data_IF_390519433856
#
_entry.id   IF_390519433856
#
_cell.length_a   1.000
_cell.length_b   1.000
_cell.length_c   1.000
_cell.angle_alpha   90.00
_cell.angle_beta   90.00
_cell.angle_gamma   90.00
#
_symmetry.space_group_name_H-M   'P 1'
#
loop_
_entity.id
_entity.type
_entity.pdbx_description
1 polymer ?
#
# COMPACT_ATOMS: atom_id res chain seq x y z
N UNK A 1 -23.96 -17.28 -50.77
CA UNK A 1 -22.54 -17.25 -50.15
C UNK A 1 -22.30 -16.63 -47.88
N UNK A 2 -22.58 -17.70 -47.74
CA UNK A 2 -22.71 -17.22 -46.39
C UNK A 2 -21.37 -16.97 -45.46
N UNK A 3 -20.81 -16.20 -44.93
CA UNK A 3 -18.92 -16.64 -44.86
C UNK A 3 -19.35 -17.43 -43.32
N UNK A 4 -18.13 -18.42 -43.37
CA UNK A 4 -17.78 -18.83 -42.57
C UNK A 4 -17.71 -18.30 -40.98
N UNK A 5 -17.86 -18.46 -39.88
CA UNK A 5 -17.38 -18.22 -38.69
C UNK A 5 -15.95 -18.68 -38.42
N UNK A 6 -14.95 -18.20 -37.64
CA UNK A 6 -13.35 -18.55 -37.37
C UNK A 6 -13.72 -19.72 -36.30
N UNK A 7 -12.97 -20.35 -36.54
CA UNK A 7 -12.74 -21.69 -35.89
C UNK A 7 -11.91 -20.98 -35.01
N UNK A 8 -12.71 -21.51 -33.43
CA UNK A 8 -12.22 -21.07 -31.99
C UNK A 8 -11.13 -22.78 -32.09
N UNK A 9 -9.60 -22.19 -31.77
CA UNK A 9 -8.52 -23.60 -32.13
C UNK A 9 -9.40 -23.50 -30.00
N UNK A 10 -9.50 -25.10 -30.42
CA UNK A 10 -9.72 -25.88 -29.38
C UNK A 10 -8.39 -25.91 -28.68
N UNK A 11 -8.13 -25.45 -26.96
CA UNK A 11 -6.81 -26.21 -26.32
C UNK A 11 -6.68 -28.00 -26.42
N UNK A 12 -5.91 -28.46 -26.96
CA UNK A 12 -5.82 -29.54 -26.60
C UNK A 12 -6.53 -30.36 -25.26
N UNK A 13 -6.82 -31.44 -25.28
CA UNK A 13 -7.61 -32.48 -23.97
C UNK A 13 -6.31 -32.35 -22.81
N UNK A 14 -6.26 -31.73 -21.81
CA UNK A 14 -5.65 -32.39 -20.27
C UNK A 14 -4.59 -33.77 -20.22
N UNK A 15 -4.28 -34.12 -20.54
CA UNK A 15 -3.63 -35.21 -20.31
C UNK A 15 -2.89 -35.17 -18.99
N UNK A 16 -2.92 -36.80 -18.19
CA UNK A 16 -2.34 -36.63 -16.92
C UNK A 16 -1.13 -36.34 -17.12
N UNK A 17 -0.36 -35.68 -15.43
CA UNK A 17 0.53 -35.46 -15.45
C UNK A 17 0.87 -33.63 -16.08
N UNK A 18 -0.34 -33.34 -16.90
CA UNK A 18 0.20 -31.75 -17.13
C UNK A 18 -0.49 -30.50 -16.32
N UNK A 19 0.81 -30.16 -15.43
CA UNK A 19 0.58 -28.60 -14.20
C UNK A 19 0.24 -27.91 -15.13
N UNK A 20 0.29 -27.62 -15.92
CA UNK A 20 0.21 -26.23 -17.07
C UNK A 20 -1.42 -26.33 -18.08
N UNK A 21 -1.73 -27.55 -17.68
CA UNK A 21 -3.31 -27.50 -18.41
C UNK A 21 -4.37 -26.19 -18.43
N UNK A 22 -4.59 -26.06 -16.84
CA UNK A 22 -4.98 -25.22 -16.39
C UNK A 22 -5.05 -23.49 -16.90
N UNK A 23 -3.31 -23.38 -16.53
CA UNK A 23 -2.86 -22.12 -17.04
C UNK A 23 -3.11 -22.10 -18.62
N UNK A 24 -2.36 -22.83 -19.58
CA UNK A 24 -2.82 -22.43 -21.06
C UNK A 24 -4.49 -22.60 -20.99
N UNK A 25 -5.53 -23.45 -20.56
CA UNK A 25 -6.65 -23.03 -20.83
C UNK A 25 -7.37 -21.78 -20.73
N UNK A 26 -6.49 -20.77 -19.95
CA UNK A 26 -7.21 -19.60 -19.39
C UNK A 26 -6.96 -18.65 -20.50
N UNK A 27 -5.79 -19.25 -21.37
CA UNK A 27 -5.23 -18.19 -22.13
C UNK A 27 -5.06 -18.22 -23.45
N UNK A 28 -5.07 -16.54 -24.39
CA UNK A 28 -5.40 -16.64 -25.67
C UNK A 28 -3.96 -16.15 -25.95
N UNK A 29 -2.94 -17.06 -26.49
CA UNK A 29 -1.64 -16.71 -27.25
C UNK A 29 -1.52 -15.17 -28.26
N UNK A 30 -2.84 -15.16 -28.95
CA UNK A 30 -3.23 -13.75 -30.27
C UNK A 30 -3.28 -12.87 -29.06
N UNK A 31 -3.85 -12.96 -27.19
CA UNK A 31 -3.98 -12.07 -26.97
C UNK A 31 -3.65 -11.40 -25.49
N UNK A 32 -2.90 -12.61 -25.05
CA UNK A 32 -2.12 -11.60 -24.03
C UNK A 32 -0.41 -11.53 -24.04
N UNK A 33 -0.03 -11.07 -23.87
CA UNK A 33 1.82 -10.52 -23.67
C UNK A 33 2.04 -11.87 -22.76
N UNK A 34 1.32 -12.45 -21.82
CA UNK A 34 2.26 -13.37 -20.86
C UNK A 34 2.65 -14.67 -21.81
N UNK A 35 3.78 -15.31 -20.95
CA UNK A 35 4.22 -16.44 -21.85
C UNK A 35 3.55 -17.98 -22.04
N UNK A 36 3.10 -18.56 -22.75
CA UNK A 36 2.51 -19.48 -23.39
C UNK A 36 2.87 -20.71 -24.30
N UNK A 37 3.71 -21.36 -23.14
CA UNK A 37 4.81 -22.46 -23.47
C UNK A 37 3.97 -23.61 -24.85
N UNK A 38 3.98 -24.35 -25.57
CA UNK A 38 3.47 -25.44 -26.43
C UNK A 38 4.04 -26.67 -25.90
N UNK A 39 5.36 -26.77 -25.53
CA UNK A 39 5.62 -28.10 -25.27
C UNK A 39 5.10 -28.95 -24.15
N UNK A 40 5.65 -30.42 -23.73
CA UNK A 40 5.45 -31.18 -23.12
C UNK A 40 5.92 -31.47 -21.85
N UNK A 41 7.56 -31.05 -22.35
CA UNK A 41 8.62 -31.14 -21.28
C UNK A 41 8.90 -29.83 -20.45
N UNK A 42 8.54 -29.57 -19.26
CA UNK A 42 8.34 -28.41 -18.09
C UNK A 42 10.43 -28.16 -18.21
N UNK A 43 10.78 -27.39 -18.58
CA UNK A 43 12.16 -26.84 -17.76
C UNK A 43 12.06 -27.15 -16.50
N UNK A 44 13.10 -27.58 -15.81
CA UNK A 44 13.30 -27.92 -13.97
C UNK A 44 14.42 -26.98 -14.14
N UNK A 45 14.85 -25.91 -13.47
CA UNK A 45 15.47 -25.50 -12.73
C UNK A 45 16.14 -26.25 -11.48
N UNK A 46 16.75 -25.66 -10.21
CA UNK A 46 16.89 -26.18 -8.68
C UNK A 46 16.16 -26.12 -7.89
N UNK A 47 14.77 -26.00 -7.90
CA UNK A 47 13.70 -26.14 -7.29
C UNK A 47 13.98 -24.93 -6.02
N UNK A 48 14.09 -23.91 -6.41
CA UNK A 48 14.79 -22.35 -5.47
C UNK A 48 14.69 -21.36 -5.78
N UNK A 49 14.07 -21.08 -6.80
CA UNK A 49 13.19 -19.55 -7.99
C UNK A 49 12.17 -19.47 -6.92
N UNK A 50 12.53 -17.57 -6.47
CA UNK A 50 11.08 -17.52 -6.58
C UNK A 50 10.97 -16.38 -6.68
N UNK A 51 9.61 -15.78 -7.26
CA UNK A 51 8.91 -14.28 -7.69
C UNK A 51 8.38 -13.84 -6.82
N UNK A 52 7.73 -12.66 -6.16
CA UNK A 52 6.93 -11.65 -5.77
C UNK A 52 6.77 -10.77 -6.82
N UNK A 53 5.34 -10.83 -7.49
CA UNK A 53 4.41 -9.89 -8.63
C UNK A 53 3.82 -9.43 -7.88
N UNK A 54 3.97 -7.98 -7.97
CA UNK A 54 2.37 -6.52 -7.91
C UNK A 54 1.82 -6.95 -8.99
N UNK A 55 0.25 -7.51 -8.44
CA UNK A 55 -0.49 -7.09 -9.70
C UNK A 55 -1.67 -6.22 -9.77
N UNK A 56 -1.80 -5.18 -10.61
CA UNK A 56 -2.78 -4.32 -10.16
C UNK A 56 -3.74 -4.65 -11.13
N UNK A 57 -4.77 -5.67 -10.47
CA UNK A 57 -6.00 -6.53 -11.40
C UNK A 57 -7.06 -5.47 -10.66
N UNK A 58 -8.54 -6.14 -11.08
CA UNK A 58 -9.51 -5.71 -10.42
C UNK A 58 -9.15 -5.02 -8.75
N UNK A 59 -8.81 -5.73 -8.18
CA UNK A 59 -7.64 -5.50 -6.55
C UNK A 59 -6.33 -5.45 -6.46
N UNK A 60 -5.55 -4.96 -6.24
CA UNK A 60 -4.07 -4.87 -6.05
C UNK A 60 -3.97 -6.25 -5.06
N UNK A 61 -2.81 -7.20 -5.20
CA UNK A 61 -2.07 -8.09 -4.21
C UNK A 61 -1.14 -8.60 -5.21
N UNK A 62 -0.51 -9.61 -4.67
CA UNK A 62 1.14 -9.60 -4.58
C UNK A 62 1.08 -11.47 -5.16
N UNK A 63 1.45 -11.79 -6.20
CA UNK A 63 1.36 -13.24 -6.74
C UNK A 63 2.76 -13.53 -5.93
N UNK A 64 2.91 -14.38 -5.02
CA UNK A 64 4.23 -15.32 -4.63
C UNK A 64 4.12 -16.54 -5.48
N UNK A 65 5.05 -16.86 -5.85
CA UNK A 65 5.47 -17.87 -6.53
C UNK A 65 6.51 -18.58 -6.67
N UNK A 66 6.61 -19.77 -6.07
CA UNK A 66 7.77 -20.51 -5.87
C UNK A 66 7.79 -22.00 -7.12
N UNK A 67 9.22 -22.05 -7.69
CA UNK A 67 9.34 -22.84 -8.42
C UNK A 67 9.73 -24.31 -7.49
N UNK A 68 8.61 -25.25 -8.53
CA UNK A 68 8.82 -26.20 -8.03
C UNK A 68 8.15 -27.74 -9.31
N UNK A 69 9.30 -28.23 -9.45
CA UNK A 69 9.01 -29.80 -10.33
C UNK A 69 8.54 -29.04 -11.87
N UNK A 70 9.35 -27.92 -12.05
CA UNK A 70 9.18 -27.45 -13.29
C UNK A 70 7.66 -26.58 -13.68
N UNK A 71 7.41 -25.96 -12.85
CA UNK A 71 6.33 -25.09 -12.52
C UNK A 71 6.42 -23.82 -11.42
N UNK A 72 6.09 -22.57 -11.37
CA UNK A 72 5.70 -22.09 -10.33
C UNK A 72 4.50 -21.76 -9.97
N UNK A 73 4.76 -22.83 -8.55
CA UNK A 73 3.48 -23.05 -8.04
C UNK A 73 3.34 -21.76 -6.88
N UNK A 74 1.64 -21.12 -6.95
CA UNK A 74 1.26 -19.65 -7.18
C UNK A 74 0.27 -19.33 -6.23
N UNK A 75 0.78 -18.14 -5.52
CA UNK A 75 -0.67 -17.56 -4.27
C UNK A 75 -0.69 -16.54 -4.18
N UNK A 76 -2.00 -15.72 -4.60
CA UNK A 76 -2.71 -14.47 -4.32
C UNK A 76 -2.61 -14.22 -3.34
N UNK A 77 -1.44 -13.48 -2.47
CA UNK A 77 -1.24 -12.76 -1.41
C UNK A 77 -2.27 -11.04 -1.39
N UNK A 78 -3.64 -11.02 -1.00
CA UNK A 78 -4.43 -9.55 -0.98
C UNK A 78 -3.23 -8.63 -0.22
N UNK A 79 -2.78 -8.84 0.56
CA UNK A 79 -2.09 -7.88 1.68
C UNK A 79 -0.42 -8.13 1.68
N UNK A 80 -0.04 -8.82 0.64
CA UNK A 80 1.38 -9.29 0.64
C UNK A 80 2.04 -9.75 1.42
N UNK A 81 3.13 -10.16 1.67
CA UNK A 81 3.73 -11.52 2.26
C UNK A 81 3.63 -10.28 4.17
N UNK A 82 3.56 -11.50 4.84
CA UNK A 82 3.29 -10.31 6.39
C UNK A 82 4.61 -10.20 6.99
N UNK A 83 4.85 -9.22 7.27
CA UNK A 83 6.28 -8.62 7.91
C UNK A 83 7.02 -9.00 9.56
N UNK A 84 6.16 -9.40 9.85
CA UNK A 84 5.88 -9.70 11.63
C UNK A 84 5.02 -10.94 11.81
N UNK A 85 5.39 -11.74 12.70
CA UNK A 85 4.51 -13.16 12.88
C UNK A 85 3.61 -12.87 14.37
N UNK A 86 3.19 -11.60 14.25
CA UNK A 86 1.65 -11.53 14.77
C UNK A 86 0.47 -11.60 14.06
N UNK A 87 0.57 -11.71 12.39
CA UNK A 87 -0.63 -11.54 12.10
C UNK A 87 0.02 -12.74 10.56
N UNK A 88 -1.30 -13.04 10.24
CA UNK A 88 -1.51 -14.28 9.02
C UNK A 88 -2.16 -13.47 7.65
N UNK A 89 -1.16 -13.53 6.96
CA UNK A 89 -2.29 -13.28 5.69
C UNK A 89 -2.92 -13.81 4.94
N UNK A 90 -4.21 -14.09 4.05
CA UNK A 90 -4.81 -14.54 3.14
C UNK A 90 -3.67 -15.21 2.15
N UNK A 91 -3.84 -16.23 1.83
CA UNK A 91 -3.10 -16.42 0.08
C UNK A 91 -3.59 -17.99 -0.25
N UNK A 92 -4.16 -17.25 -1.42
CA UNK A 92 -5.30 -17.93 -2.63
C UNK A 92 -4.13 -18.59 -3.60
N UNK A 93 -4.35 -20.13 -3.22
CA UNK A 93 -3.82 -20.65 -4.08
C UNK A 93 -4.65 -20.75 -5.81
N UNK A 94 -3.59 -20.83 -6.74
CA UNK A 94 -3.91 -20.13 -7.92
C UNK A 94 -3.33 -21.24 -8.64
N UNK A 95 -3.82 -21.03 -10.15
CA UNK A 95 -3.11 -22.32 -11.31
C UNK A 95 -1.63 -22.25 -11.48
N UNK A 96 -0.69 -23.12 -11.62
CA UNK A 96 0.82 -23.02 -11.65
C UNK A 96 1.04 -22.30 -12.84
N UNK A 97 2.00 -21.48 -13.16
CA UNK A 97 3.09 -21.07 -13.89
C UNK A 97 3.73 -21.31 -14.78
N UNK A 98 4.01 -21.06 -15.64
CA UNK A 98 5.18 -21.86 -16.58
C UNK A 98 6.24 -20.56 -16.05
N UNK A 99 7.99 -20.98 -15.70
CA UNK A 99 9.21 -20.73 -15.49
C UNK A 99 9.29 -19.34 -15.92
N UNK A 100 8.90 -19.11 -17.34
CA UNK A 100 9.28 -18.04 -17.89
C UNK A 100 8.65 -16.82 -17.53
N UNK A 101 7.42 -17.05 -17.02
CA UNK A 101 6.53 -16.47 -16.27
C UNK A 101 6.94 -15.47 -14.94
N UNK A 102 8.34 -15.61 -14.32
CA UNK A 102 9.07 -15.09 -13.22
C UNK A 102 9.79 -14.34 -13.82
N UNK A 103 10.08 -14.08 -14.88
CA UNK A 103 10.53 -13.04 -15.90
C UNK A 103 9.62 -11.74 -16.40
N UNK A 104 8.18 -12.27 -16.14
CA UNK A 104 6.99 -11.13 -16.86
C UNK A 104 6.78 -10.14 -16.13
N UNK A 105 7.11 -9.05 -16.71
CA UNK A 105 6.10 -7.57 -16.06
C UNK A 105 5.68 -7.26 -17.68
N UNK A 106 4.18 -6.37 -17.63
CA UNK A 106 3.65 -5.66 -18.20
C UNK A 106 2.06 -5.77 -18.19
N UNK A 107 1.20 -5.15 -19.21
CA UNK A 107 -0.40 -4.69 -18.81
C UNK A 107 -0.77 -5.75 -19.44
N UNK A 108 -1.47 -6.47 -18.62
CA UNK A 108 -2.79 -8.07 -19.54
C UNK A 108 -3.81 -6.90 -20.09
N UNK A 109 -4.07 -7.41 -21.22
CA UNK A 109 -5.14 -6.38 -21.78
C UNK A 109 -6.62 -6.77 -21.03
N UNK A 110 -7.59 -5.39 -20.94
CA UNK A 110 -9.16 -5.89 -20.52
C UNK A 110 -9.39 -7.23 -21.57
N UNK A 111 -10.13 -7.67 -20.25
CA UNK A 111 -10.97 -8.73 -20.54
C UNK A 111 -10.47 -10.33 -21.33
N UNK A 112 -9.01 -10.05 -20.72
CA UNK A 112 -8.21 -11.45 -20.57
C UNK A 112 -8.33 -11.85 -18.69
N UNK A 113 -8.30 -13.19 -18.91
CA UNK A 113 -7.49 -13.45 -17.77
C UNK A 113 -6.37 -13.02 -17.22
N UNK A 114 -6.81 -12.29 -15.63
CA UNK A 114 -5.46 -11.58 -14.96
C UNK A 114 -5.42 -10.10 -15.58
N UNK A 115 -6.17 -9.46 -16.06
CA UNK A 115 -6.18 -8.29 -16.98
C UNK A 115 -5.99 -7.44 -15.81
N UNK A 116 -5.26 -6.79 -15.81
CA UNK A 116 -4.24 -5.71 -15.16
C UNK A 116 -2.76 -5.08 -15.38
N UNK A 117 -2.28 -4.41 -14.58
CA UNK A 117 -0.28 -4.15 -14.84
C UNK A 117 0.35 -5.06 -13.77
N UNK A 118 1.05 -5.57 -14.58
CA UNK A 118 2.00 -6.69 -13.62
C UNK A 118 3.11 -6.38 -13.55
N UNK A 119 4.34 -5.96 -12.09
CA UNK A 119 5.46 -5.91 -12.31
C UNK A 119 6.28 -6.74 -10.91
N UNK A 120 7.34 -6.73 -11.07
CA UNK A 120 8.15 -7.99 -10.31
C UNK A 120 8.45 -7.00 -9.05
N UNK A 121 7.86 -6.98 -8.12
CA UNK A 121 8.35 -6.68 -6.65
C UNK A 121 9.59 -7.05 -6.10
N UNK A 122 9.94 -8.59 -6.15
CA UNK A 122 10.89 -8.72 -5.83
C UNK A 122 11.15 -10.39 -6.01
N UNK A 123 12.61 -10.78 -6.14
CA UNK A 123 12.85 -12.18 -6.63
C UNK A 123 13.93 -12.64 -5.92
N UNK A 124 14.43 -14.02 -6.22
CA UNK A 124 15.65 -14.40 -5.23
C UNK A 124 15.16 -15.92 -5.19
N UNK A 125 16.56 -16.27 -4.35
CA UNK A 125 16.11 -17.97 -4.06
C UNK A 125 15.05 -18.21 -2.72
N UNK A 126 14.93 -19.26 -2.69
CA UNK A 126 14.27 -20.29 -1.35
C UNK A 126 14.93 -21.54 -1.31
N UNK A 127 15.06 -21.53 -0.11
CA UNK A 127 15.42 -23.12 0.45
C UNK A 127 13.91 -23.85 1.11
N UNK A 128 13.88 -24.69 0.75
CA UNK A 128 12.81 -25.93 1.11
C UNK A 128 12.86 -26.60 2.61
N UNK A 129 12.30 -26.34 3.95
CA UNK A 129 11.89 -26.46 4.30
C UNK A 129 11.18 -28.20 4.86
N UNK A 130 10.15 -28.20 4.32
CA UNK A 130 8.88 -28.83 4.43
C UNK A 130 7.80 -28.43 2.95
N UNK A 131 7.47 -29.77 2.32
CA UNK A 131 7.23 -29.53 1.15
C UNK A 131 5.60 -30.53 1.00
N UNK A 132 4.43 -30.29 1.37
CA UNK A 132 3.04 -31.13 1.20
C UNK A 132 2.08 -30.44 0.86
N UNK A 133 0.87 -31.41 0.53
CA UNK A 133 -0.47 -30.57 0.21
C UNK A 133 -0.94 -29.71 1.15
N UNK A 134 -0.61 -29.78 2.14
CA UNK A 134 -1.64 -29.04 3.21
C UNK A 134 -0.63 -27.95 3.70
N UNK A 135 0.66 -27.92 3.56
CA UNK A 135 1.42 -27.11 4.11
C UNK A 135 3.20 -27.13 3.54
N UNK A 136 3.82 -25.54 3.33
CA UNK A 136 4.58 -25.50 2.60
C UNK A 136 5.84 -24.03 3.15
N UNK A 137 6.86 -25.01 3.65
CA UNK A 137 7.64 -24.38 4.62
C UNK A 137 8.75 -23.89 4.04
N UNK A 138 9.28 -22.51 3.92
CA UNK A 138 10.68 -22.28 3.15
C UNK A 138 11.48 -21.21 3.71
N UNK A 139 12.25 -20.93 3.77
CA UNK A 139 13.35 -19.44 3.51
C UNK A 139 13.61 -18.76 2.32
N UNK A 140 12.78 -17.55 2.49
CA UNK A 140 13.26 -16.84 1.44
C UNK A 140 14.55 -16.03 1.49
N UNK A 141 14.69 -15.43 0.24
CA UNK A 141 16.67 -14.87 -0.01
C UNK A 141 16.30 -14.11 -1.12
N UNK A 142 15.36 -12.64 -0.74
CA UNK A 142 14.58 -11.95 -1.31
C UNK A 142 15.97 -10.68 -1.20
N UNK A 143 15.75 -9.23 -2.16
CA UNK A 143 16.45 -8.36 -2.07
C UNK A 143 15.09 -7.29 -0.95
N UNK A 144 14.04 -7.58 -0.78
CA UNK A 144 13.14 -6.77 -0.13
C UNK A 144 12.29 -7.30 1.12
N UNK A 145 12.11 -8.93 0.36
CA UNK A 145 12.02 -10.06 1.53
C UNK A 145 12.88 -11.07 1.69
N UNK A 146 13.03 -11.57 2.78
CA UNK A 146 13.63 -12.44 3.69
C UNK A 146 13.17 -13.21 4.82
N UNK A 147 13.85 -13.90 5.02
CA UNK A 147 13.14 -14.73 6.58
C UNK A 147 12.25 -16.19 6.09
N UNK A 148 12.15 -16.67 7.21
CA UNK A 148 11.31 -18.12 6.89
C UNK A 148 9.67 -18.09 6.93
N UNK A 149 9.07 -18.50 6.23
CA UNK A 149 7.80 -18.58 5.76
C UNK A 149 6.86 -20.37 5.74
N UNK A 150 5.75 -19.98 6.86
CA UNK A 150 4.61 -21.33 5.90
C UNK A 150 3.54 -20.87 5.50
N UNK A 151 3.28 -21.35 4.24
CA UNK A 151 2.07 -20.97 4.33
C UNK A 151 1.10 -22.96 4.39
N UNK A 152 -0.09 -22.35 4.95
CA UNK A 152 -0.68 -23.71 5.27
C UNK A 152 -2.35 -23.43 5.05
N UNK A 153 -3.07 -24.42 5.15
CA UNK A 153 -4.54 -24.48 4.89
C UNK A 153 -4.94 -24.37 5.61
N UNK A 154 -6.05 -23.77 5.99
CA UNK A 154 -6.98 -23.67 6.89
C UNK A 154 -8.32 -24.39 6.54
N UNK A 155 -9.34 -24.33 7.13
CA UNK A 155 -10.79 -25.02 6.82
C UNK A 155 -10.89 -24.55 5.07
N UNK A 156 -11.34 -25.64 4.29
CA UNK A 156 -11.54 -25.61 2.92
C UNK A 156 -10.66 -25.30 1.85
N UNK A 157 -10.37 -24.40 1.14
CA UNK A 157 -9.58 -24.52 0.19
C UNK A 157 -8.80 -23.01 0.53
N UNK A 158 -9.02 -22.63 1.10
CA UNK A 158 -8.17 -21.37 1.92
C UNK A 158 -6.71 -21.91 2.33
N UNK A 159 -5.54 -21.53 1.45
CA UNK A 159 -4.25 -20.43 2.68
C UNK A 159 -4.04 -19.94 3.25
N UNK A 160 -3.35 -19.80 4.37
CA UNK A 160 -2.73 -18.87 5.10
C UNK A 160 -1.27 -18.83 4.58
N UNK A 161 -0.65 -17.36 4.83
CA UNK A 161 0.94 -17.45 4.94
C UNK A 161 1.22 -17.05 6.05
N UNK A 162 2.17 -17.57 7.14
CA UNK A 162 2.95 -16.66 8.09
C UNK A 162 4.15 -16.76 8.36
N UNK A 163 4.73 -15.47 8.37
CA UNK A 163 6.32 -15.54 8.89
C UNK A 163 6.20 -16.01 10.33
N UNK A 164 7.48 -16.55 10.24
CA UNK A 164 8.27 -17.61 11.34
C UNK A 164 9.42 -16.67 12.17
N UNK A 165 9.91 -16.03 11.41
CA UNK A 165 10.86 -15.29 12.11
C UNK A 165 10.42 -14.00 12.55
N UNK A 166 11.43 -13.30 13.72
CA UNK A 166 11.24 -12.13 13.85
C UNK A 166 10.98 -10.88 12.85
N UNK A 167 10.42 -9.72 12.39
CA UNK A 167 10.87 -8.66 11.64
C UNK A 167 12.09 -8.80 11.26
N UNK A 168 12.18 -8.19 9.96
CA UNK A 168 13.93 -8.66 9.16
C UNK A 168 14.54 -7.10 10.09
N UNK A 169 13.75 -6.28 10.32
CA UNK A 169 14.01 -5.27 11.20
C UNK A 169 13.56 -4.92 12.46
N UNK A 170 14.73 -5.09 13.87
CA UNK A 170 14.65 -5.69 14.92
C UNK A 170 13.56 -4.37 15.92
N UNK A 171 13.69 -3.35 15.13
CA UNK A 171 13.40 -2.17 15.59
C UNK A 171 11.49 -1.55 15.16
N UNK A 172 11.03 -2.74 14.48
CA UNK A 172 9.96 -2.51 13.50
C UNK A 172 9.00 -2.65 14.77
N UNK A 173 7.72 -2.06 14.88
CA UNK A 173 6.35 -1.85 15.52
C UNK A 173 5.29 -1.81 14.53
N UNK A 174 4.35 -2.62 14.67
CA UNK A 174 3.03 -2.39 14.38
C UNK A 174 2.45 -0.84 14.06
N UNK A 175 1.81 -0.92 13.40
CA UNK A 175 0.92 0.30 13.43
C UNK A 175 -0.16 0.33 14.89
N UNK A 176 -0.36 1.42 15.57
CA UNK A 176 -1.10 1.03 16.34
C UNK A 176 -2.75 1.08 15.93
N UNK A 177 -3.40 0.77 17.06
CA UNK A 177 -4.69 0.12 16.44
C UNK A 177 -5.88 1.07 16.46
N UNK A 178 -5.18 2.11 17.44
CA UNK A 178 -6.18 3.93 17.02
C UNK A 178 -5.00 4.95 17.50
N UNK A 179 -4.78 6.59 17.16
CA UNK A 179 -3.97 7.47 17.71
C UNK A 179 -5.26 8.24 17.89
N UNK A 180 -5.28 9.15 18.81
CA UNK A 180 -6.04 10.51 18.54
C UNK A 180 -5.15 11.35 18.14
N UNK A 181 -5.21 12.24 17.16
CA UNK A 181 -4.40 13.47 16.60
C UNK A 181 -4.04 14.41 17.28
N UNK A 182 -3.33 14.63 17.49
CA UNK A 182 -2.81 15.81 18.31
C UNK A 182 -3.49 17.46 17.70
N UNK A 183 -3.67 18.40 18.64
CA UNK A 183 -4.51 19.41 17.89
C UNK A 183 -4.18 20.58 18.65
N UNK A 184 -4.02 22.27 17.82
CA UNK A 184 -3.31 22.97 17.91
C UNK A 184 -4.14 24.10 19.06
N UNK A 185 -3.45 24.76 19.64
CA UNK A 185 -4.10 25.69 20.18
C UNK A 185 -4.08 26.60 19.55
N UNK A 186 -5.32 27.69 19.66
CA UNK A 186 -6.04 29.11 19.00
C UNK A 186 -4.83 30.07 19.10
N UNK A 187 -4.58 31.15 18.50
CA UNK A 187 -3.80 32.12 18.80
C UNK A 187 -4.38 33.28 17.69
N UNK A 188 -4.21 34.34 18.10
CA UNK A 188 -4.73 35.96 17.52
C UNK A 188 -3.68 36.08 16.25
N UNK A 189 -2.57 35.56 17.07
CA UNK A 189 -1.09 36.31 15.79
C UNK A 189 -0.36 35.24 15.97
N UNK A 190 0.27 35.35 14.13
CA UNK A 190 1.22 34.07 14.32
C UNK A 190 2.30 34.33 15.10
N UNK A 191 3.44 33.02 15.20
CA UNK A 191 4.88 33.33 15.87
C UNK A 191 5.44 34.66 15.45
N UNK A 192 6.49 35.03 16.55
CA UNK A 192 7.30 36.04 16.19
C UNK A 192 8.16 35.96 15.39
N UNK A 193 9.19 34.61 15.87
CA UNK A 193 10.13 34.42 14.83
C UNK A 193 9.38 33.01 14.23
N UNK A 194 9.10 33.45 12.94
CA UNK A 194 8.46 32.73 11.87
C UNK A 194 9.70 31.76 11.03
N UNK A 195 11.29 32.15 11.42
CA UNK A 195 12.35 30.76 11.20
C UNK A 195 12.01 29.48 11.67
N UNK A 196 11.98 29.43 13.01
CA UNK A 196 11.34 28.34 13.69
C UNK A 196 9.70 27.37 13.49
N UNK A 197 9.27 28.27 12.37
CA UNK A 197 7.93 27.34 12.61
C UNK A 197 7.80 27.09 10.81
N UNK A 198 7.05 25.89 10.77
CA UNK A 198 5.86 25.56 9.19
C UNK A 198 4.61 26.23 9.23
N UNK A 199 4.49 26.46 8.37
CA UNK A 199 2.88 27.46 7.94
C UNK A 199 2.50 26.24 6.86
N UNK A 200 0.98 25.95 7.46
CA UNK A 200 0.22 25.05 6.68
C UNK A 200 -1.35 25.51 6.49
N UNK A 201 -2.19 25.41 5.44
CA UNK A 201 -3.68 26.04 5.52
C UNK A 201 -4.21 25.40 6.75
N UNK A 202 -5.00 25.99 7.18
CA UNK A 202 -5.91 25.45 7.92
C UNK A 202 -7.56 25.32 6.66
N UNK A 203 -7.49 23.72 6.33
CA UNK A 203 -9.02 23.30 5.37
C UNK A 203 -9.97 23.32 5.44
N UNK A 204 -10.28 23.21 6.49
CA UNK A 204 -11.62 23.42 7.44
C UNK A 204 -12.45 22.18 7.32
N UNK A 205 -11.63 20.76 7.17
CA UNK A 205 -12.24 19.40 6.49
C UNK A 205 -12.55 18.70 7.82
N UNK A 206 -12.83 17.70 7.65
CA UNK A 206 -13.29 16.53 8.54
C UNK A 206 -11.85 15.66 8.71
N UNK A 207 -11.21 15.72 10.06
CA UNK A 207 -9.61 15.08 10.61
C UNK A 207 -10.05 14.18 10.02
N UNK A 208 -9.04 13.24 9.65
CA UNK A 208 -9.01 11.69 9.22
C UNK A 208 -7.92 11.13 9.63
N UNK A 209 -7.31 10.02 10.10
CA UNK A 209 -6.10 9.10 10.37
C UNK A 209 -6.34 7.93 9.14
N UNK A 210 -5.16 8.14 8.75
CA UNK A 210 -5.10 6.39 7.67
C UNK A 210 -4.34 6.18 7.55
N UNK A 211 -4.60 4.61 8.25
CA UNK A 211 -3.99 3.40 8.90
C UNK A 211 -3.55 2.55 7.47
N UNK A 212 -2.40 2.72 6.95
CA UNK A 212 -2.37 1.47 5.37
C UNK A 212 -1.26 0.11 5.75
N UNK A 213 -1.55 -0.27 5.40
CA UNK A 213 -0.96 -1.95 5.38
C UNK A 213 -1.25 -2.58 4.46
N UNK A 214 -0.47 -3.32 3.98
CA UNK A 214 -0.64 -4.15 3.06
C UNK A 214 -1.61 -3.96 1.76
N UNK A 215 -1.66 -2.56 1.20
CA UNK A 215 -2.35 -1.90 -0.09
C UNK A 215 -3.20 -1.61 0.59
N UNK A 216 -4.05 -1.81 1.78
CA UNK A 216 -4.99 -1.69 2.25
C UNK A 216 -5.00 -0.20 3.08
N UNK A 217 -6.30 0.62 3.01
CA UNK A 217 -6.41 1.53 4.03
C UNK A 217 -7.34 1.64 4.85
N UNK A 218 -7.37 1.68 5.91
CA UNK A 218 -8.45 1.71 7.58
C UNK A 218 -8.45 3.33 7.57
N UNK A 219 -9.41 3.72 8.30
CA UNK A 219 -9.58 5.36 8.73
C UNK A 219 -9.95 5.32 10.32
N UNK A 220 -9.45 6.34 10.78
CA UNK A 220 -10.35 6.93 11.83
C UNK A 220 -10.83 8.24 12.50
N UNK A 221 -11.40 9.12 12.89
CA UNK A 221 -11.79 10.30 12.96
C UNK A 221 -10.91 10.64 13.93
N UNK A 222 -10.88 12.27 14.51
CA UNK A 222 -10.32 13.19 14.93
C UNK A 222 -10.54 12.80 16.41
N UNK A 223 -11.25 12.00 16.76
CA UNK A 223 -11.38 11.33 18.53
C UNK A 223 -10.54 9.55 18.06
N UNK A 224 -10.19 9.09 16.98
CA UNK A 224 -9.54 7.51 17.37
C UNK A 224 -10.29 6.60 16.98
N UNK A 225 -12.09 6.68 16.63
CA UNK A 225 -13.00 6.04 16.29
C UNK A 225 -12.56 5.42 14.60
N UNK A 226 -13.07 4.18 14.21
CA UNK A 226 -13.14 3.45 13.09
C UNK A 226 -14.16 4.45 12.77
N UNK A 227 -14.43 4.50 10.81
CA UNK A 227 -15.27 4.96 10.10
C UNK A 227 -14.49 5.02 9.10
N UNK A 228 -16.01 5.36 8.00
CA UNK A 228 -15.64 4.45 6.49
C UNK A 228 -14.96 5.57 5.93
N UNK A 229 -14.00 5.31 5.03
CA UNK A 229 -13.47 6.10 4.36
C UNK A 229 -14.25 6.54 2.89
N UNK A 230 -13.76 8.12 2.56
CA UNK A 230 -13.97 8.62 1.40
C UNK A 230 -13.97 7.26 0.29
N UNK A 231 -15.00 6.91 -0.44
CA UNK A 231 -15.80 6.06 -1.28
C UNK A 231 -14.37 5.86 -2.28
N UNK A 232 -14.07 4.83 -1.81
CA UNK A 232 -12.95 4.28 -2.71
C UNK A 232 -11.55 5.04 -2.61
N UNK A 233 -11.34 5.96 -1.51
CA UNK A 233 -10.16 6.19 -1.34
C UNK A 233 -9.18 5.61 -0.88
N UNK A 234 -9.23 4.64 0.09
CA UNK A 234 -8.37 3.13 0.96
C UNK A 234 -7.95 2.36 0.02
N UNK A 235 -8.61 2.04 -0.91
CA UNK A 235 -7.89 1.20 -2.11
C UNK A 235 -6.84 1.81 -2.49
N UNK A 236 -7.77 3.07 -3.13
CA UNK A 236 -6.10 3.54 -4.11
C UNK A 236 -4.99 3.98 -3.35
N UNK A 237 -5.48 4.69 -2.35
CA UNK A 237 -3.96 5.49 -1.19
C UNK A 237 -3.42 4.35 -1.11
N UNK A 238 -4.13 2.88 -0.13
CA UNK A 238 -3.57 2.13 -0.19
C UNK A 238 -2.45 1.25 -0.89
N UNK A 239 -3.10 1.07 -2.39
CA UNK A 239 -2.28 0.70 -3.76
C UNK A 239 -1.25 1.57 -4.27
N UNK A 240 -1.12 3.03 -3.73
CA UNK A 240 -0.02 3.97 -3.52
C UNK A 240 1.57 3.89 -3.21
N UNK A 241 0.94 3.05 -1.68
CA UNK A 241 1.94 2.36 -0.70
C UNK A 241 2.84 1.10 -0.83
N UNK A 242 1.55 0.70 -1.47
CA UNK A 242 1.66 -1.24 -1.77
C UNK A 242 2.09 -1.38 -0.58
N UNK A 243 3.11 -2.82 0.25
CA UNK A 243 3.02 -3.11 0.96
C UNK A 243 3.99 -2.72 2.33
N UNK A 244 3.86 -1.05 2.05
CA UNK A 244 4.80 -0.04 2.98
C UNK A 244 3.79 0.29 4.23
N UNK A 245 4.42 0.04 5.89
CA UNK A 245 3.82 0.81 6.62
C UNK A 245 3.29 2.16 6.81
N UNK A 246 2.34 2.90 6.94
CA UNK A 246 2.22 4.11 7.15
C UNK A 246 1.18 4.45 8.20
N UNK A 247 0.72 5.14 8.97
CA UNK A 247 -0.23 6.45 9.60
C UNK A 247 0.07 7.59 9.10
N UNK A 248 -0.66 8.01 8.59
CA UNK A 248 -1.14 9.21 7.98
C UNK A 248 -2.01 9.90 8.44
N UNK A 249 -1.48 11.58 8.78
CA UNK A 249 -2.46 12.37 9.77
C UNK A 249 -2.98 13.05 8.82
N UNK A 250 -4.58 13.67 8.80
CA UNK A 250 -4.61 15.06 7.62
C UNK A 250 -6.51 15.18 7.60
N UNK A 251 -6.68 15.85 6.58
CA UNK A 251 -8.24 16.01 6.71
C UNK A 251 -8.79 16.24 5.10
N UNK A 252 -10.26 15.66 5.48
CA UNK A 252 -11.49 15.35 4.35
C UNK A 252 -11.71 16.94 3.96
N UNK A 253 -11.20 17.51 3.40
CA UNK A 253 -11.67 18.93 2.49
C UNK A 253 -11.91 18.77 1.26
N UNK A 254 -13.12 19.86 0.87
CA UNK A 254 -13.95 19.89 -0.13
C UNK A 254 -12.86 21.13 -0.95
N UNK A 255 -12.32 20.42 -2.07
CA UNK A 255 -11.61 21.48 -3.09
C UNK A 255 -12.20 21.59 -4.16
N UNK A 256 -12.98 22.74 -4.92
CA UNK A 256 -13.44 22.17 -6.10
C UNK A 256 -14.63 21.66 -6.08
N UNK A 257 -15.05 21.41 -5.32
CA UNK A 257 -16.71 20.45 -5.08
C UNK A 257 -16.17 19.43 -4.70
N UNK A 258 -15.38 18.83 -4.61
CA UNK A 258 -14.52 17.60 -4.49
C UNK A 258 -13.99 17.00 -3.13
N UNK A 259 -14.25 16.33 -2.59
CA UNK A 259 -13.54 16.13 -0.98
C UNK A 259 -12.44 15.12 -1.41
N UNK A 260 -11.45 15.68 -0.84
CA UNK A 260 -9.88 15.95 -1.25
C UNK A 260 -8.89 15.29 0.32
N UNK A 261 -8.30 13.94 0.62
CA UNK A 261 -8.17 14.19 1.71
C UNK A 261 -6.08 14.89 1.45
N UNK A 262 -6.67 15.86 2.40
CA UNK A 262 -5.19 16.38 2.56
C UNK A 262 -4.12 16.10 3.81
N UNK A 263 -3.36 15.73 3.54
CA UNK A 263 -2.22 14.84 4.47
C UNK A 263 -1.48 15.90 4.70
N UNK A 264 -0.85 15.96 5.74
CA UNK A 264 0.03 16.70 6.73
C UNK A 264 0.69 16.46 8.00
N UNK A 265 0.70 15.01 8.04
CA UNK A 265 1.57 14.36 9.00
C UNK A 265 1.59 12.92 8.75
N UNK A 266 2.65 12.26 8.82
CA UNK A 266 3.16 11.15 8.81
C UNK A 266 3.77 10.33 10.18
N UNK A 267 2.81 10.25 11.39
CA UNK A 267 3.05 9.53 12.35
C UNK A 267 3.77 8.40 12.90
N UNK A 268 3.81 7.71 11.52
CA UNK A 268 4.46 5.98 11.51
C UNK A 268 4.51 5.86 9.78
N UNK A 269 5.84 5.46 9.86
CA UNK A 269 6.17 4.85 8.45
C UNK A 269 7.43 3.73 8.44
N UNK A 270 7.29 2.57 7.73
CA UNK A 270 8.03 1.53 7.43
C UNK A 270 8.35 0.76 8.76
N UNK A 271 7.39 0.44 8.86
CA UNK A 271 7.31 0.20 10.55
C UNK A 271 8.21 0.88 11.84
N UNK A 272 8.18 2.02 11.92
CA UNK A 272 8.69 2.60 13.32
C UNK A 272 7.66 4.07 13.40
N UNK A 273 7.96 3.97 14.60
CA UNK A 273 6.67 4.94 15.45
C UNK A 273 7.67 6.66 14.77
N UNK A 274 7.05 7.41 14.31
CA UNK A 274 8.11 9.31 14.13
C UNK A 274 7.52 9.66 15.31
N UNK A 275 6.65 9.36 16.44
CA UNK A 275 5.94 10.88 17.74
C UNK A 275 7.32 11.20 17.83
N UNK A 276 8.39 11.27 18.26
CA UNK A 276 9.73 11.80 18.82
C UNK A 276 10.60 12.37 17.83
N UNK A 277 10.45 12.18 16.62
CA UNK A 277 10.73 12.89 15.26
C UNK A 277 10.50 14.03 15.30
N UNK A 278 11.61 15.28 14.99
CA UNK A 278 10.93 16.43 14.51
C UNK A 278 10.15 16.94 13.44
N UNK A 279 9.17 17.61 13.13
CA UNK A 279 7.91 18.15 12.42
C UNK A 279 8.93 18.31 11.45
N UNK A 280 10.06 18.28 11.18
CA UNK A 280 10.73 19.43 9.71
C UNK A 280 10.80 18.09 9.05
N UNK A 281 11.47 17.29 9.70
CA UNK A 281 11.88 15.63 9.31
C UNK A 281 10.58 15.15 9.08
N UNK A 282 9.76 14.77 9.78
CA UNK A 282 8.37 14.41 9.37
C UNK A 282 7.65 14.67 8.20
N UNK A 283 7.92 15.79 7.55
CA UNK A 283 6.93 16.38 6.47
C UNK A 283 7.92 15.87 5.42
N UNK A 284 9.52 16.00 5.60
CA UNK A 284 10.36 15.73 4.33
C UNK A 284 10.13 14.31 4.21
N UNK A 285 10.22 13.49 5.18
CA UNK A 285 9.81 11.96 4.95
C UNK A 285 8.37 12.15 4.37
N UNK A 286 7.32 12.53 4.17
CA UNK A 286 6.38 12.45 3.91
C UNK A 286 6.11 13.27 2.92
N UNK A 287 6.59 14.04 2.25
CA UNK A 287 6.94 14.98 0.73
C UNK A 287 7.71 13.79 0.25
N UNK A 288 8.45 12.66 0.47
CA UNK A 288 9.32 11.73 -0.33
C UNK A 288 8.25 10.59 -0.63
N UNK A 289 7.26 10.54 0.00
CA UNK A 289 6.14 9.25 -0.47
C UNK A 289 5.51 9.88 -1.91
N UNK A 290 5.12 11.00 -2.18
CA UNK A 290 4.85 11.26 -3.49
C UNK A 290 3.33 11.25 -3.36
N UNK A 291 2.39 11.34 -2.21
CA UNK A 291 1.25 11.13 -2.29
C UNK A 291 0.43 12.15 -2.91
N UNK A 292 -0.17 11.72 -4.31
CA UNK A 292 -0.51 12.40 -4.69
C UNK A 292 -1.95 11.80 -5.89
N UNK A 293 -3.32 12.20 -5.79
CA UNK A 293 -3.99 11.02 -6.70
C UNK A 293 -4.98 12.36 -6.23
N UNK A 294 -6.15 11.28 -7.57
CA UNK A 294 -7.31 12.14 -7.69
C UNK A 294 -8.21 12.55 -6.76
N UNK A 295 -7.69 11.74 -5.68
CA UNK A 295 -9.12 12.42 -4.00
C UNK A 295 -8.10 12.73 -2.65
N UNK A 296 -6.69 12.86 -3.06
CA UNK A 296 -5.80 12.75 -2.33
C UNK A 296 -4.57 13.45 -2.88
N UNK A 297 -3.97 14.53 -1.66
CA UNK A 297 -2.40 15.30 -1.89
C UNK A 297 -2.03 15.21 -0.18
N UNK A 298 -0.36 15.15 -0.48
CA UNK A 298 0.37 15.75 0.55
C UNK A 298 0.35 17.38 0.60
N UNK A 299 -0.40 18.09 2.21
CA UNK A 299 -0.67 19.37 1.92
C UNK A 299 0.31 20.47 1.77
N UNK A 300 0.90 21.30 1.12
CA UNK A 300 1.64 22.21 1.11
C UNK A 300 2.20 22.47 2.24
N UNK A 301 3.58 23.15 2.37
CA UNK A 301 3.84 23.12 3.93
C UNK A 301 4.91 24.30 3.52
N UNK A 302 4.85 25.56 4.74
CA UNK A 302 5.70 26.68 3.98
C UNK A 302 6.53 26.61 5.32
N UNK A 303 8.08 26.66 5.59
CA UNK A 303 8.53 26.88 6.19
C UNK A 303 9.26 29.08 6.43
N UNK A 304 8.43 29.09 7.54
CA UNK A 304 9.76 30.96 7.69
C UNK A 304 8.30 32.01 7.24
N UNK A 305 7.82 31.58 6.10
CA UNK A 305 6.56 32.61 5.27
C UNK A 305 5.07 32.75 5.73
N UNK A 306 4.86 32.16 7.30
CA UNK A 306 3.65 32.52 7.81
C UNK A 306 2.58 33.68 7.36
N UNK A 307 3.15 35.04 7.20
CA UNK A 307 2.17 36.33 6.68
C UNK A 307 1.74 35.92 5.39
N UNK A 308 2.59 35.75 4.56
CA UNK A 308 1.84 35.29 2.72
C UNK A 308 0.97 34.13 2.72
N UNK A 309 1.44 33.34 3.86
CA UNK A 309 0.59 31.85 3.85
C UNK A 309 -1.06 32.41 4.75
N UNK A 310 -0.85 33.15 5.74
CA UNK A 310 -2.30 33.93 5.98
C UNK A 310 -3.19 34.52 5.06
N UNK A 311 -2.04 35.47 4.54
CA UNK A 311 -3.03 36.11 3.42
C UNK A 311 -3.94 35.40 2.34
N UNK A 312 -2.73 34.51 1.64
CA UNK A 312 -3.31 33.55 0.83
C UNK A 312 -4.91 32.47 1.66
N UNK A 313 -4.71 32.63 2.84
CA UNK A 313 -5.52 32.04 3.23
C UNK A 313 -6.86 32.34 3.44
N UNK A 314 -6.56 33.81 3.39
CA UNK A 314 -7.69 34.71 3.55
C UNK A 314 -8.50 35.01 1.93
N UNK A 315 -7.18 35.16 0.86
CA UNK A 315 -7.98 35.63 -0.53
C UNK A 315 -8.56 33.88 -1.06
N UNK A 316 -8.50 32.99 -0.33
CA UNK A 316 -9.09 31.51 -0.53
C UNK A 316 -10.22 31.48 0.25
N UNK A 317 -10.56 32.55 0.99
CA UNK A 317 -11.59 31.91 2.08
C UNK A 317 -11.67 30.54 2.95
N UNK A 318 -10.02 30.66 2.98
CA UNK A 318 -9.86 29.58 3.91
C UNK A 318 -10.24 29.93 5.81
N UNK A 319 -10.58 28.94 6.26
CA UNK A 319 -10.57 29.43 8.24
C UNK A 319 -9.18 29.77 8.95
N UNK A 320 -8.10 29.89 8.42
CA UNK A 320 -6.65 29.85 8.62
C UNK A 320 -5.50 29.16 7.96
N UNK A 321 -4.80 29.25 9.00
CA UNK A 321 -3.17 28.60 8.98
C UNK A 321 -2.91 28.00 9.99
N UNK A 322 -2.14 26.60 10.12
CA UNK A 322 -1.79 26.23 11.28
C UNK A 322 -0.30 26.29 11.18
N UNK A 323 0.32 26.80 12.38
CA UNK A 323 1.54 26.94 12.80
C UNK A 323 2.37 26.26 12.98
N UNK A 324 3.24 24.87 13.02
CA UNK A 324 3.55 24.00 13.57
C UNK A 324 5.13 24.27 13.86
N UNK A 325 5.71 24.01 14.76
CA UNK A 325 7.53 24.14 15.06
C UNK A 325 8.32 22.96 14.34
N UNK A 326 9.52 23.27 14.21
CA UNK A 326 10.05 22.71 12.94
C UNK A 326 10.63 21.51 13.97
N UNK A 327 10.66 22.11 14.97
CA UNK A 327 11.77 20.81 16.18
C UNK A 327 10.78 20.26 16.93
N UNK A 328 9.23 20.63 17.01
CA UNK A 328 8.08 19.72 17.51
C UNK A 328 7.98 18.33 17.29
N UNK A 329 7.91 17.37 18.35
CA UNK A 329 7.46 16.33 17.94
C UNK A 329 6.29 15.51 18.43
N UNK A 330 5.60 14.96 17.68
CA UNK A 330 3.92 14.69 17.65
C UNK A 330 3.47 14.26 19.01
N UNK A 331 2.78 15.05 19.65
CA UNK A 331 2.13 14.25 20.91
C UNK A 331 -0.04 14.10 20.63
N UNK A 332 0.21 12.85 20.66
CA UNK A 332 -0.89 12.33 20.85
C UNK A 332 -2.10 12.69 21.38
N UNK A 333 -3.70 12.79 21.59
CA UNK A 333 -4.45 13.34 22.43
C UNK A 333 -3.95 14.83 23.25
N UNK A 334 -2.82 15.27 22.74
CA UNK A 334 -2.65 17.11 23.23
C UNK A 334 -3.01 17.95 22.67
N UNK A 335 -3.87 19.09 23.71
CA UNK A 335 -3.27 20.28 22.94
C UNK A 335 -2.56 21.26 23.06
N UNK A 336 -1.21 21.10 21.99
CA UNK A 336 -0.01 21.81 22.11
C UNK A 336 0.43 22.96 21.72
N UNK A 337 1.22 24.13 22.56
CA UNK A 337 1.60 25.29 21.82
C UNK A 337 2.38 25.18 20.91
N UNK A 338 2.96 23.78 20.69
CA UNK A 338 3.67 23.78 19.10
C UNK A 338 2.90 23.71 18.15
N UNK A 339 1.65 23.51 17.87
CA UNK A 339 0.97 23.65 17.07
C UNK A 339 0.03 25.05 17.42
N UNK A 340 -0.29 25.84 16.28
CA UNK A 340 -0.96 27.16 16.50
C UNK A 340 -1.89 27.57 15.29
N UNK A 341 -3.29 27.40 16.11
CA UNK A 341 -4.44 27.72 14.96
C UNK A 341 -4.89 29.51 14.58
N UNK A 342 -4.29 30.20 13.83
CA UNK A 342 -4.15 31.27 13.77
C UNK A 342 -5.45 31.64 12.56
N UNK A 343 -6.71 32.09 13.05
CA UNK A 343 -7.59 32.66 12.10
C UNK A 343 -7.78 33.30 10.95
N UNK A 344 -7.88 33.61 9.93
CA UNK A 344 -7.94 34.37 8.58
C UNK A 344 -8.55 35.56 8.84
N UNK A 345 -9.92 35.42 9.89
CA UNK A 345 -10.62 36.69 10.37
C UNK A 345 -10.44 36.23 11.59
N UNK A 346 -10.40 37.68 12.29
CA UNK A 346 -10.29 37.74 14.09
C UNK A 346 -11.64 37.60 14.20
N UNK A 347 -11.78 37.03 15.47
CA UNK A 347 -13.00 36.93 16.08
C UNK A 347 -13.60 37.77 16.30
N UNK A 348 -14.87 37.88 16.05
CA UNK A 348 -15.80 38.83 16.33
C UNK A 348 -15.76 39.33 17.44
N UNK A 349 -15.24 40.44 17.91
CA UNK A 349 -15.12 41.08 19.42
C UNK A 349 -16.93 40.86 20.10
N UNK A 350 -17.26 40.15 20.66
CA UNK A 350 -18.50 40.48 21.44
C UNK A 350 -18.95 41.36 22.39
#
# INVERSE_FOLDING_TARGET
MTPKKPRKHAAPPAREGDRLADYRGRRDPGRTPEPVPAGEALPRGDDDTFVIQEHHATSLHWDLRLERDGVLVSWAVPKGLPWSPETNHLAVHTEDHPLEYAAFEGEIPRGEYGAGTMTIWDRGTYETEKWSEREVKVVIHGSRVSGRYVLFRTRGRNWMIHRMDPPADPDAEPLPESLRPMRPQERARLPRDTGAWGFEFAWGGRRLAAYVEGGRTRFTDGRGHAVDGPGGLGSRLGAQLGVRPALLDGELAVLDGRETYMIYDVPHLDGHPLLDVPYRERRERLDDLGLSGPRWQTAPWFPGDGAAVLEAARDQGLPGVVAKRLDSRYEPDEESGAWRLVPARPAKRR
#
